data_IF_471556688792
#
_entry.id   IF_471556688792
#
_cell.length_a   1.000
_cell.length_b   1.000
_cell.length_c   1.000
_cell.angle_alpha   90.00
_cell.angle_beta   90.00
_cell.angle_gamma   90.00
#
_symmetry.space_group_name_H-M   'P 1'
#
loop_
_entity.id
_entity.type
_entity.pdbx_description
1 polymer ?
#
# COMPACT_ATOMS: atom_id res chain seq x y z
N UNK A 1 -51.53 37.79 -41.05
CA UNK A 1 -50.63 36.71 -41.24
C UNK A 1 -48.92 37.70 -40.51
N UNK A 2 -49.60 38.53 -39.14
CA UNK A 2 -48.28 38.99 -38.92
C UNK A 2 -47.66 38.65 -37.27
N UNK A 3 -48.62 37.71 -36.38
CA UNK A 3 -48.38 37.39 -35.12
C UNK A 3 -48.29 36.00 -34.61
N UNK A 4 -47.32 35.52 -35.66
CA UNK A 4 -46.61 33.80 -36.03
C UNK A 4 -44.91 33.94 -36.01
N UNK A 5 -45.13 34.98 -36.14
CA UNK A 5 -43.18 35.07 -36.39
C UNK A 5 -42.65 35.55 -35.00
N UNK A 6 -43.38 35.80 -33.92
CA UNK A 6 -42.72 36.40 -33.09
C UNK A 6 -42.67 35.61 -31.77
N UNK A 7 -43.04 34.17 -31.71
CA UNK A 7 -43.00 33.28 -30.76
C UNK A 7 -42.29 32.09 -30.72
N UNK A 8 -41.29 32.30 -32.13
CA UNK A 8 -40.45 31.24 -32.46
C UNK A 8 -38.73 31.65 -31.86
N UNK A 9 -38.51 32.84 -31.30
CA UNK A 9 -37.28 33.31 -30.45
C UNK A 9 -36.97 33.19 -29.03
N UNK A 10 -37.53 32.49 -28.28
CA UNK A 10 -37.75 32.71 -27.21
C UNK A 10 -36.90 31.30 -26.04
N UNK A 11 -36.64 30.18 -27.04
CA UNK A 11 -36.15 28.68 -26.88
C UNK A 11 -34.79 28.27 -26.74
N UNK A 12 -33.86 29.05 -26.75
CA UNK A 12 -32.64 28.91 -27.12
C UNK A 12 -31.57 29.75 -25.94
N UNK A 13 -32.04 29.82 -25.06
CA UNK A 13 -31.24 30.34 -23.50
C UNK A 13 -31.34 29.64 -22.84
N UNK A 14 -30.24 28.67 -22.09
CA UNK A 14 -30.32 27.82 -20.78
C UNK A 14 -30.10 26.11 -20.71
N UNK A 15 -29.13 26.01 -22.09
CA UNK A 15 -28.04 24.65 -21.82
C UNK A 15 -26.88 24.91 -21.10
N UNK A 16 -26.76 25.53 -20.01
CA UNK A 16 -26.00 25.69 -19.07
C UNK A 16 -25.76 24.24 -18.80
N UNK A 17 -24.23 23.30 -19.92
CA UNK A 17 -23.44 21.97 -19.45
C UNK A 17 -23.02 22.21 -18.06
N UNK A 18 -23.48 21.85 -17.32
CA UNK A 18 -22.83 22.10 -16.24
C UNK A 18 -21.77 20.38 -16.44
N UNK A 19 -20.90 20.85 -17.27
CA UNK A 19 -19.45 19.40 -17.43
C UNK A 19 -19.29 19.29 -15.92
N UNK A 20 -19.55 18.62 -14.96
CA UNK A 20 -19.38 18.12 -13.54
C UNK A 20 -18.03 17.20 -14.38
N UNK A 21 -16.92 18.36 -14.16
CA UNK A 21 -15.37 17.57 -14.63
C UNK A 21 -15.27 16.30 -13.39
N UNK A 22 -15.82 15.39 -13.82
CA UNK A 22 -15.83 14.06 -13.18
C UNK A 22 -14.10 13.84 -13.03
N UNK A 23 -13.42 14.29 -11.96
CA UNK A 23 -11.91 14.25 -11.56
C UNK A 23 -11.86 12.69 -11.93
N UNK A 24 -11.48 12.61 -13.15
CA UNK A 24 -10.94 10.72 -12.84
C UNK A 24 -9.72 11.20 -11.79
N UNK A 25 -9.98 10.51 -10.74
CA UNK A 25 -8.76 10.29 -9.85
C UNK A 25 -8.23 9.03 -11.13
N UNK A 26 -6.57 9.83 -11.73
CA UNK A 26 -5.98 8.73 -12.45
C UNK A 26 -4.86 7.65 -11.60
N UNK A 27 -5.61 6.91 -11.59
CA UNK A 27 -5.02 5.27 -10.82
C UNK A 27 -3.87 5.44 -10.80
N UNK A 28 -2.74 5.98 -10.51
CA UNK A 28 -0.83 6.78 -10.32
C UNK A 28 -0.75 4.79 -9.41
N UNK A 29 -0.08 4.26 -9.66
CA UNK A 29 0.69 2.80 -9.57
C UNK A 29 1.02 3.55 -7.97
N UNK A 30 1.79 4.49 -8.04
CA UNK A 30 1.96 5.73 -6.74
C UNK A 30 1.42 4.97 -5.62
N UNK A 31 -0.18 5.27 -5.97
CA UNK A 31 -0.88 4.96 -4.64
C UNK A 31 -1.25 3.84 -3.82
N UNK A 32 -0.56 2.54 -4.69
CA UNK A 32 -0.29 1.23 -4.08
C UNK A 32 0.93 1.41 -3.02
N UNK A 33 2.14 2.02 -3.41
CA UNK A 33 3.05 2.26 -2.20
C UNK A 33 2.65 2.05 -1.02
N UNK A 34 3.47 1.02 0.34
CA UNK A 34 3.05 0.57 1.18
C UNK A 34 2.48 -0.95 1.36
N UNK A 35 1.82 -0.98 2.83
CA UNK A 35 1.39 -2.14 3.02
C UNK A 35 0.29 -2.30 3.58
N UNK A 36 -0.66 -3.06 2.73
CA UNK A 36 -1.97 -3.37 2.58
C UNK A 36 -2.88 -4.51 3.26
N UNK A 37 -3.80 -4.67 4.32
CA UNK A 37 -4.07 -5.73 4.93
C UNK A 37 -4.97 -6.40 3.61
N UNK A 38 -5.24 -7.77 3.50
CA UNK A 38 -6.21 -8.36 2.27
C UNK A 38 -7.11 -8.86 3.51
N UNK A 39 -8.33 -8.11 3.14
CA UNK A 39 -9.42 -8.41 3.70
C UNK A 39 -11.10 -9.28 3.53
N UNK A 40 -10.58 -9.06 1.69
CA UNK A 40 -11.30 -9.94 1.39
C UNK A 40 -10.99 -10.75 -0.19
N UNK A 41 -10.92 -11.93 -0.46
CA UNK A 41 -10.45 -12.79 -1.66
C UNK A 41 -11.89 -13.46 -2.18
N UNK A 42 -11.84 -13.21 -3.52
CA UNK A 42 -13.08 -14.06 -4.54
C UNK A 42 -14.70 -13.89 -3.32
N UNK A 43 -14.72 -12.79 -2.92
CA UNK A 43 -16.09 -11.96 -2.03
C UNK A 43 -15.86 -12.91 -0.69
N UNK A 44 -15.12 -13.03 -0.27
CA UNK A 44 -14.90 -14.17 1.11
C UNK A 44 -14.12 -13.60 2.00
N UNK A 45 -14.97 -12.90 2.89
CA UNK A 45 -13.95 -12.00 3.85
C UNK A 45 -13.02 -12.92 4.38
N UNK A 46 -11.80 -12.50 4.82
CA UNK A 46 -11.21 -12.87 5.67
C UNK A 46 -10.97 -12.55 7.20
N UNK A 47 -10.98 -14.14 8.14
CA UNK A 47 -11.14 -13.75 9.19
C UNK A 47 -10.56 -14.78 9.82
N UNK A 48 -8.58 -14.51 10.21
CA UNK A 48 -7.98 -15.48 10.66
C UNK A 48 -7.40 -14.40 11.87
N UNK A 49 -6.55 -15.27 12.79
CA UNK A 49 -5.44 -14.91 13.79
C UNK A 49 -4.56 -13.59 12.96
N UNK A 50 -3.95 -14.22 12.30
CA UNK A 50 -2.57 -13.37 11.22
C UNK A 50 -3.30 -13.05 9.76
N UNK A 51 -3.71 -11.87 10.37
CA UNK A 51 -4.38 -10.96 8.78
C UNK A 51 -3.55 -10.82 7.92
N UNK A 52 -3.81 -11.65 6.44
CA UNK A 52 -2.92 -11.30 5.38
C UNK A 52 -3.05 -10.02 4.88
N UNK A 53 -1.72 -9.89 4.41
CA UNK A 53 -1.02 -8.51 3.78
C UNK A 53 -0.24 -8.62 2.51
N UNK A 54 0.04 -7.54 1.66
CA UNK A 54 0.89 -7.39 0.47
C UNK A 54 1.62 -5.69 1.18
N UNK A 55 2.93 -5.84 0.91
CA UNK A 55 3.28 -4.74 0.57
C UNK A 55 3.92 -4.28 -0.74
N UNK A 56 3.56 -3.46 -1.28
CA UNK A 56 4.01 -2.68 -2.31
C UNK A 56 5.25 -1.87 -2.15
N UNK A 57 6.74 -2.26 -2.77
CA UNK A 57 7.53 -1.08 -2.99
C UNK A 57 7.60 -0.94 -4.64
N UNK A 58 7.00 0.08 -5.01
CA UNK A 58 6.76 0.95 -5.96
C UNK A 58 8.11 1.44 -6.78
N UNK A 59 9.28 1.94 -6.11
CA UNK A 59 10.25 1.97 -6.44
C UNK A 59 11.21 0.77 -7.23
N UNK A 60 10.93 0.09 -6.50
CA UNK A 60 12.14 -1.11 -7.00
C UNK A 60 10.87 -2.21 -7.61
N UNK A 61 9.86 -1.74 -7.84
CA UNK A 61 8.79 -2.48 -8.25
C UNK A 61 8.56 -4.15 -7.97
N UNK A 62 8.60 -4.10 -6.70
CA UNK A 62 8.69 -5.33 -5.69
C UNK A 62 6.94 -5.25 -4.91
N UNK A 63 6.73 -6.80 -4.52
CA UNK A 63 6.29 -6.95 -3.64
C UNK A 63 6.88 -7.76 -2.45
N UNK A 64 6.13 -7.96 -1.27
CA UNK A 64 6.33 -8.53 -0.23
C UNK A 64 4.89 -8.80 0.64
N UNK A 65 5.09 -9.48 1.43
CA UNK A 65 3.67 -9.66 2.64
C UNK A 65 4.08 -11.15 3.34
N UNK A 66 2.71 -11.73 3.50
CA UNK A 66 2.61 -12.81 4.28
C UNK A 66 0.87 -13.00 3.31
N UNK A 67 0.90 -14.52 3.35
CA UNK A 67 -0.28 -15.01 2.72
C UNK A 67 -1.04 -15.21 3.80
N UNK A 68 -1.24 -15.53 4.78
CA UNK A 68 -1.88 -15.30 6.23
C UNK A 68 -0.86 -16.90 7.16
N UNK A 69 0.04 -18.08 6.01
CA UNK A 69 0.74 -18.47 6.74
C UNK A 69 2.19 -18.02 6.71
N UNK A 70 2.41 -18.38 5.19
CA UNK A 70 3.43 -17.68 4.56
C UNK A 70 3.71 -17.21 4.54
N UNK A 71 5.31 -16.23 4.45
CA UNK A 71 5.96 -15.21 3.68
C UNK A 71 5.61 -15.33 2.53
N UNK A 72 5.62 -14.42 1.59
CA UNK A 72 5.43 -13.93 0.23
C UNK A 72 6.55 -13.01 -0.42
N UNK A 73 6.92 -13.04 -1.66
CA UNK A 73 8.01 -12.24 -2.12
C UNK A 73 7.53 -12.09 -3.77
N UNK A 74 8.03 -11.36 -4.41
CA UNK A 74 8.04 -11.23 -6.02
C UNK A 74 7.96 -10.13 -6.66
N UNK A 75 7.89 -9.71 -7.60
CA UNK A 75 7.63 -8.48 -8.23
C UNK A 75 6.24 -8.45 -9.15
N UNK A 76 6.29 -6.73 -9.53
CA UNK A 76 4.86 -6.23 -10.21
C UNK A 76 5.27 -5.99 -10.98
N UNK A 77 4.62 -5.67 -12.34
CA UNK A 77 4.51 -4.99 -13.78
C UNK A 77 3.21 -3.85 -13.37
N UNK A 78 3.48 -2.71 -14.30
CA UNK A 78 2.44 -1.57 -14.11
C UNK A 78 3.26 -0.85 -15.19
N UNK A 79 1.48 -0.47 -15.90
CA UNK A 79 2.12 0.55 -17.61
C UNK A 79 1.64 2.22 -17.20
N UNK A 80 2.65 2.84 -16.92
CA UNK A 80 1.82 3.99 -16.37
C UNK A 80 1.30 4.78 -17.68
N UNK A 81 1.35 4.22 -18.92
CA UNK A 81 0.52 4.47 -19.94
C UNK A 81 -0.84 3.93 -19.82
N UNK A 82 -1.22 3.06 -19.65
CA UNK A 82 -2.43 2.64 -18.99
C UNK A 82 -2.32 2.40 -17.16
N UNK A 83 -3.49 3.34 -16.69
CA UNK A 83 -3.51 3.67 -14.96
C UNK A 83 -4.81 2.57 -14.79
N UNK A 84 -4.15 1.78 -13.99
CA UNK A 84 -5.24 0.99 -13.21
C UNK A 84 -4.50 -0.75 -13.85
N UNK A 85 -3.84 -0.70 -14.61
CA UNK A 85 -2.58 -2.10 -15.08
C UNK A 85 -1.95 -2.40 -13.72
N UNK A 86 -1.81 -3.71 -13.43
CA UNK A 86 -1.23 -4.13 -12.37
C UNK A 86 -1.18 -6.04 -12.71
N UNK A 87 -0.19 -6.39 -12.68
CA UNK A 87 0.50 -7.72 -13.01
C UNK A 87 1.65 -8.42 -11.76
N UNK A 88 1.26 -9.42 -11.30
CA UNK A 88 2.49 -9.41 -10.76
C UNK A 88 2.76 -10.91 -11.43
N UNK A 89 4.46 -11.23 -11.23
CA UNK A 89 5.35 -12.26 -11.72
C UNK A 89 5.36 -12.99 -11.01
N UNK A 90 6.39 -14.14 -10.97
CA UNK A 90 6.33 -14.88 -10.04
C UNK A 90 6.63 -14.40 -8.78
N UNK A 91 5.43 -15.50 -7.86
CA UNK A 91 5.55 -14.98 -6.53
C UNK A 91 6.09 -16.27 -5.67
N UNK A 92 7.34 -16.09 -4.96
CA UNK A 92 7.95 -16.73 -4.49
C UNK A 92 7.26 -17.07 -2.94
N UNK A 93 6.70 -18.08 -2.15
CA UNK A 93 5.90 -18.60 -0.98
C UNK A 93 7.21 -18.96 -0.12
N UNK A 94 7.74 -19.02 1.19
CA UNK A 94 7.77 -19.95 2.32
C UNK A 94 6.98 -21.35 1.96
N UNK A 95 7.36 -22.14 3.14
CA UNK A 95 7.01 -23.27 3.15
C UNK A 95 6.78 -24.37 4.80
N UNK A 96 5.78 -23.26 5.10
CA UNK A 96 5.71 -23.74 6.58
C UNK A 96 4.33 -24.39 6.51
N UNK A 97 4.34 -25.19 7.80
CA UNK A 97 2.56 -25.45 7.26
C UNK A 97 1.69 -25.21 8.32
N UNK A 98 0.76 -24.49 8.21
CA UNK A 98 -0.27 -24.14 9.51
C UNK A 98 -1.28 -24.92 9.33
N UNK A 99 -2.15 -24.56 10.44
CA UNK A 99 -3.60 -25.26 10.38
C UNK A 99 -4.77 -24.43 9.40
N UNK A 100 -4.33 -23.05 9.33
CA UNK A 100 -5.23 -22.23 8.01
C UNK A 100 -4.44 -22.03 6.75
N UNK A 101 -3.88 -23.49 5.90
CA UNK A 101 -3.48 -23.57 4.52
C UNK A 101 -4.73 -23.04 3.41
N UNK A 102 -6.05 -22.84 3.74
CA UNK A 102 -7.05 -22.74 3.03
C UNK A 102 -6.92 -20.75 2.82
N UNK A 103 -6.90 -20.38 3.33
CA UNK A 103 -6.20 -18.61 2.99
C UNK A 103 -4.90 -18.42 2.31
N UNK A 104 -4.19 -19.39 2.29
CA UNK A 104 -2.64 -18.91 1.63
C UNK A 104 -3.23 -19.33 0.41
N UNK A 105 -4.02 -20.26 0.39
CA UNK A 105 -4.08 -20.90 -1.43
C UNK A 105 -5.01 -20.08 -1.81
N UNK A 106 -6.49 -19.27 -1.85
CA UNK A 106 -7.04 -18.87 -1.85
C UNK A 106 -6.48 -17.44 -2.33
N UNK A 107 -5.68 -16.96 -1.10
CA UNK A 107 -4.58 -15.39 -1.39
C UNK A 107 -3.52 -15.72 -2.67
N UNK A 108 -2.67 -16.38 -2.80
CA UNK A 108 -1.57 -16.67 -3.33
C UNK A 108 -2.75 -17.04 -5.12
N UNK A 109 -3.30 -18.14 -5.69
CA UNK A 109 -4.57 -18.41 -6.50
C UNK A 109 -5.22 -17.22 -6.94
N UNK A 110 -5.27 -16.16 -6.24
CA UNK A 110 -6.34 -14.86 -6.49
C UNK A 110 -5.08 -13.72 -7.27
N UNK A 111 -4.15 -13.76 -6.83
CA UNK A 111 -3.04 -12.69 -7.04
C UNK A 111 -2.14 -13.14 -8.55
N UNK A 112 -2.08 -14.72 -8.81
CA UNK A 112 -1.74 -14.92 -10.04
C UNK A 112 -2.36 -14.98 -11.47
N UNK A 113 -4.16 -14.22 -10.86
CA UNK A 113 -4.98 -13.82 -11.82
C UNK A 113 -5.43 -12.21 -11.78
N UNK A 114 -4.48 -11.35 -11.55
CA UNK A 114 -5.00 -10.01 -11.32
C UNK A 114 -4.02 -9.44 -11.82
N UNK A 115 -4.88 -8.43 -12.90
CA UNK A 115 -4.33 -7.39 -14.07
C UNK A 115 -4.37 -6.41 -14.21
N UNK A 116 -5.32 -5.82 -13.32
CA UNK A 116 -5.78 -4.33 -13.03
C UNK A 116 -6.03 -4.03 -11.35
N UNK A 117 -6.01 -3.52 -11.25
CA UNK A 117 -6.56 -2.09 -9.69
C UNK A 117 -7.21 -1.33 -9.83
N UNK A 118 -8.47 -0.75 -8.40
CA UNK A 118 -8.86 -0.09 -9.11
C UNK A 118 -8.92 0.68 -7.41
N UNK A 119 -9.18 2.20 -7.50
CA UNK A 119 -9.63 2.82 -6.24
C UNK A 119 -11.28 2.66 -6.09
N UNK A 120 -11.70 2.15 -4.90
CA UNK A 120 -12.75 2.94 -4.35
C UNK A 120 -13.05 4.26 -4.01
N UNK A 121 -14.59 4.72 -4.59
CA UNK A 121 -14.61 5.81 -4.43
C UNK A 121 -15.25 6.17 -2.86
N UNK A 122 -14.50 7.50 -2.76
CA UNK A 122 -14.93 7.74 -1.37
C UNK A 122 -14.10 6.93 -0.09
N UNK A 123 -13.29 6.29 -0.50
CA UNK A 123 -12.29 5.75 0.49
C UNK A 123 -11.02 5.33 -0.37
N UNK A 124 -9.97 6.27 0.23
CA UNK A 124 -9.00 6.33 -0.62
C UNK A 124 -7.90 4.99 -0.05
N UNK A 125 -8.25 4.43 1.13
CA UNK A 125 -7.84 3.56 1.87
C UNK A 125 -8.00 1.97 1.58
N UNK A 126 -8.40 2.05 0.25
CA UNK A 126 -9.35 0.82 0.04
C UNK A 126 -8.72 0.56 -1.55
N UNK A 127 -8.64 -0.42 -1.84
CA UNK A 127 -7.98 -0.95 -3.45
C UNK A 127 -8.87 -2.00 -3.49
N UNK A 128 -9.31 -2.58 -4.80
CA UNK A 128 -9.75 -3.67 -5.49
C UNK A 128 -9.02 -3.90 -6.57
N UNK A 129 -8.36 -5.43 -6.37
CA UNK A 129 -7.46 -6.30 -7.28
C UNK A 129 -8.71 -6.76 -8.17
N UNK A 130 -8.20 -6.46 -9.59
CA UNK A 130 -9.47 -7.20 -10.68
C UNK A 130 -8.39 -8.15 -11.33
N UNK A 131 -9.48 -9.63 -11.95
CA UNK A 131 -9.04 -9.91 -12.91
C UNK A 131 -9.48 -9.23 -14.52
N UNK A 132 -8.90 -9.92 -15.49
CA UNK A 132 -8.56 -9.37 -16.91
C UNK A 132 -10.27 -9.18 -17.15
N UNK A 133 -11.44 -9.29 -16.91
CA UNK A 133 -12.86 -9.01 -17.00
C UNK A 133 -13.04 -7.80 -16.27
N UNK A 134 -12.16 -7.11 -15.15
CA UNK A 134 -12.32 -6.71 -14.31
C UNK A 134 -13.09 -6.64 -13.09
N UNK A 135 -13.50 -8.15 -12.93
CA UNK A 135 -14.29 -8.37 -11.86
C UNK A 135 -13.21 -8.61 -10.27
N UNK A 136 -14.24 -8.27 -9.30
CA UNK A 136 -12.77 -7.96 -7.91
C UNK A 136 -12.67 -9.26 -7.77
N UNK A 137 -11.10 -9.36 -7.59
CA UNK A 137 -10.45 -10.86 -6.68
C UNK A 137 -10.24 -10.57 -5.90
N UNK A 138 -9.98 -9.26 -4.97
CA UNK A 138 -9.21 -8.91 -3.99
C UNK A 138 -9.21 -7.58 -3.31
N UNK A 139 -10.04 -7.01 -2.34
CA UNK A 139 -10.31 -6.05 -1.57
C UNK A 139 -9.13 -5.88 -0.63
N UNK A 140 -8.21 -4.71 -0.59
CA UNK A 140 -7.53 -4.43 0.44
C UNK A 140 -7.58 -3.45 1.11
N UNK A 141 -7.21 -2.71 2.26
CA UNK A 141 -7.04 -1.86 3.03
C UNK A 141 -6.08 -1.30 3.52
N UNK A 142 -5.45 -0.48 3.62
CA UNK A 142 -4.31 0.07 3.65
C UNK A 142 -4.20 0.23 5.39
N UNK A 143 -2.92 -0.76 5.34
CA UNK A 143 -2.25 -0.98 6.71
C UNK A 143 -2.00 0.05 7.31
N UNK A 144 -2.44 1.13 8.86
CA UNK A 144 -2.55 1.86 9.43
C UNK A 144 -0.34 2.03 9.30
N UNK A 145 0.59 2.70 9.12
CA UNK A 145 1.53 2.47 9.68
C UNK A 145 1.42 2.54 11.31
N UNK A 146 2.68 2.01 12.18
CA UNK A 146 2.27 2.19 13.48
C UNK A 146 2.88 3.68 13.66
N UNK A 147 1.79 4.55 14.20
CA UNK A 147 2.14 5.68 14.76
C UNK A 147 3.84 5.80 15.95
N UNK A 148 4.56 5.90 15.00
CA UNK A 148 5.60 6.03 15.93
C UNK A 148 5.70 7.64 16.48
N UNK A 149 5.66 8.23 17.99
CA UNK A 149 5.10 9.18 18.13
C UNK A 149 6.76 9.51 19.12
N UNK A 150 7.34 10.83 18.36
CA UNK A 150 8.65 11.57 18.91
C UNK A 150 8.96 10.74 20.33
N UNK A 151 8.02 10.76 20.85
CA UNK A 151 8.45 10.51 22.25
C UNK A 151 8.63 8.89 22.55
N UNK A 152 8.53 8.29 21.55
CA UNK A 152 9.06 6.45 21.24
C UNK A 152 10.35 7.47 21.25
N UNK A 153 10.92 7.90 20.55
CA UNK A 153 12.31 8.20 19.84
C UNK A 153 13.22 8.26 21.38
N UNK A 154 12.88 8.53 22.28
CA UNK A 154 13.42 9.31 23.25
C UNK A 154 14.14 7.88 24.19
N UNK A 155 15.26 8.09 24.14
CA UNK A 155 16.00 7.06 25.62
C UNK A 155 17.09 6.49 25.05
N UNK A 156 17.62 5.31 25.64
CA UNK A 156 18.82 4.78 25.05
C UNK A 156 18.69 3.73 24.21
N UNK A 157 19.13 3.81 23.13
CA UNK A 157 19.29 3.04 21.81
C UNK A 157 20.45 2.23 21.77
N UNK A 158 20.65 0.95 21.30
CA UNK A 158 21.71 0.45 20.91
C UNK A 158 21.84 0.08 19.79
N UNK A 159 23.09 0.83 18.76
CA UNK A 159 23.00 0.37 17.51
C UNK A 159 23.34 -1.18 17.86
N UNK A 160 22.87 -1.85 17.10
CA UNK A 160 22.97 -3.42 16.66
C UNK A 160 23.61 -3.77 15.41
N UNK A 161 22.88 -3.22 14.30
CA UNK A 161 23.52 -2.56 12.58
C UNK A 161 24.28 -1.51 12.31
N UNK A 162 25.24 -1.87 11.52
CA UNK A 162 25.48 -0.64 10.97
C UNK A 162 25.69 -1.06 9.66
N UNK A 163 24.96 -0.05 8.43
CA UNK A 163 24.92 -0.52 6.91
C UNK A 163 25.46 -2.19 6.39
N UNK A 164 23.93 -2.94 7.30
CA UNK A 164 23.70 -4.45 7.46
C UNK A 164 24.56 -5.14 8.50
N UNK A 165 25.18 -4.59 8.92
CA UNK A 165 26.34 -5.46 9.53
C UNK A 165 26.44 -5.23 11.06
N UNK A 166 25.91 -6.55 11.73
CA UNK A 166 25.97 -6.52 12.89
C UNK A 166 27.13 -6.25 13.67
N UNK A 167 27.12 -5.56 14.76
CA UNK A 167 28.35 -4.77 15.65
C UNK A 167 28.39 -5.75 16.37
N UNK A 168 29.35 -6.83 16.38
CA UNK A 168 29.72 -7.62 17.68
C UNK A 168 30.91 -6.67 18.44
N UNK A 169 30.01 -6.58 19.60
CA UNK A 169 31.00 -6.07 20.90
C UNK A 169 32.28 -6.79 21.46
N UNK A 170 33.57 -6.81 21.24
CA UNK A 170 34.10 -7.47 21.79
C UNK A 170 34.49 -7.32 23.55
N UNK A 171 34.66 -8.62 24.09
CA UNK A 171 34.00 -7.81 25.66
C UNK A 171 35.05 -7.34 26.28
N UNK A 172 35.57 -6.19 25.49
CA UNK A 172 36.61 -5.07 26.32
C UNK A 172 35.70 -3.72 25.78
N UNK A 173 35.15 -3.62 25.00
CA UNK A 173 34.18 -2.14 24.56
C UNK A 173 33.62 -2.11 24.76
N UNK A 174 32.72 -1.36 25.56
CA UNK A 174 31.42 -0.73 25.77
C UNK A 174 30.96 -0.69 24.66
N UNK A 175 29.16 -0.96 24.71
CA UNK A 175 28.40 -0.75 23.81
C UNK A 175 28.17 0.40 23.55
N UNK A 176 28.28 0.78 22.18
CA UNK A 176 27.73 2.27 21.70
C UNK A 176 27.05 2.43 22.09
N UNK A 177 26.61 3.30 22.69
CA UNK A 177 25.12 4.19 22.81
C UNK A 177 24.81 5.57 22.12
N UNK A 178 23.91 5.67 21.90
CA UNK A 178 23.05 7.17 20.84
C UNK A 178 22.04 7.18 21.65
N UNK A 179 22.44 8.94 22.71
CA UNK A 179 21.86 9.48 23.41
C UNK A 179 20.72 10.50 22.33
N UNK A 180 19.71 9.86 21.68
CA UNK A 180 18.92 10.77 21.01
C UNK A 180 18.48 12.40 22.44
N UNK A 181 18.82 13.12 22.24
CA UNK A 181 18.36 13.99 22.85
C UNK A 181 17.43 15.09 22.44
N UNK A 182 15.89 15.21 22.11
CA UNK A 182 15.53 16.40 22.22
C UNK A 182 15.22 17.52 22.18
N UNK A 183 16.39 18.50 22.23
CA UNK A 183 15.71 19.91 22.03
C UNK A 183 15.15 20.63 21.10
N UNK A 184 14.01 21.86 21.12
CA UNK A 184 12.79 22.30 20.84
C UNK A 184 13.14 23.03 19.25
N UNK A 185 14.28 22.82 18.60
CA UNK A 185 14.26 23.40 17.28
C UNK A 185 15.66 22.62 16.56
N UNK A 186 16.64 21.23 16.89
CA UNK A 186 17.55 20.89 15.57
C UNK A 186 17.42 19.54 16.23
N UNK A 187 18.08 18.44 15.46
CA UNK A 187 18.27 17.14 15.82
C UNK A 187 19.84 17.23 15.99
N UNK A 188 20.18 16.87 17.29
CA UNK A 188 21.89 16.78 17.34
C UNK A 188 22.39 15.38 17.90
N UNK A 189 22.45 14.50 17.34
CA UNK A 189 23.43 13.24 17.61
C UNK A 189 24.64 13.56 18.36
N UNK A 190 24.95 13.71 19.57
CA UNK A 190 25.87 13.88 20.29
C UNK A 190 26.36 12.23 20.73
N UNK A 191 27.75 11.81 19.92
CA UNK A 191 28.59 10.92 19.68
C UNK A 191 29.54 10.90 20.79
N UNK A 192 28.87 10.43 22.46
CA UNK A 192 29.48 10.37 23.85
C UNK A 192 30.76 9.14 23.36
N UNK A 193 32.05 9.35 23.25
CA UNK A 193 33.08 8.08 23.67
C UNK A 193 33.37 8.23 24.85
N UNK A 194 32.82 6.97 25.73
CA UNK A 194 33.49 7.18 27.16
C UNK A 194 34.69 6.30 27.05
N UNK A 195 35.64 6.86 27.79
CA UNK A 195 37.12 6.43 27.83
C UNK A 195 36.79 4.88 28.70
#
# INVERSE_FOLDING_TARGET
MKKLVLEMMAICAGALIVSCGSGKNMLSVSSLDGEWNITEVDGQKISTERMPFIGFDVAQKRIYGNSGCNHMMGSFEADSLKPGTLKFGQIGSTRMMCPDMKTEQMVLGALDKVTSFQTVSDKPDVITLCNQDGQPLMTLEKKAAPEVSLSDLSGEWVIELVNGKKIVGTAEVDPFYSVLIWMKAAFTVMWAVIP
#
